data_IF_703621606973
#
_entry.id   IF_703621606973
#
_cell.length_a   1.000
_cell.length_b   1.000
_cell.length_c   1.000
_cell.angle_alpha   90.00
_cell.angle_beta   90.00
_cell.angle_gamma   90.00
#
_symmetry.space_group_name_H-M   'P 1'
#
loop_
_entity.id
_entity.type
_entity.pdbx_description
1 polymer ?
#
# COMPACT_ATOMS: atom_id res chain seq x y z
N UNK A 1 -32.86 -39.41 -14.96
CA UNK A 1 -32.63 -37.94 -15.18
C UNK A 1 -32.16 -37.83 -14.28
N UNK A 2 -30.45 -37.69 -14.42
CA UNK A 2 -28.87 -37.98 -13.46
C UNK A 2 -28.52 -36.91 -13.50
N UNK A 3 -28.58 -35.97 -12.22
CA UNK A 3 -27.96 -34.41 -12.61
C UNK A 3 -26.33 -34.71 -12.43
N UNK A 4 -25.53 -34.16 -13.25
CA UNK A 4 -23.73 -34.43 -12.70
C UNK A 4 -23.88 -32.98 -12.31
N UNK A 5 -23.37 -33.19 -10.89
CA UNK A 5 -22.93 -32.30 -10.48
C UNK A 5 -21.84 -31.26 -10.40
N UNK A 6 -21.66 -29.94 -11.32
CA UNK A 6 -21.08 -29.30 -11.14
C UNK A 6 -19.99 -28.73 -9.84
N UNK A 7 -18.75 -29.49 -9.49
CA UNK A 7 -18.19 -29.17 -8.60
C UNK A 7 -17.49 -28.00 -8.85
N UNK A 8 -17.89 -26.79 -8.56
CA UNK A 8 -17.40 -25.55 -8.40
C UNK A 8 -16.21 -25.02 -7.19
N UNK A 9 -16.03 -25.73 -6.48
CA UNK A 9 -14.77 -26.03 -5.13
C UNK A 9 -13.68 -25.94 -5.63
N UNK A 10 -13.26 -25.53 -7.26
CA UNK A 10 -12.12 -24.52 -7.18
C UNK A 10 -11.88 -23.45 -7.10
N UNK A 11 -11.27 -23.07 -5.65
CA UNK A 11 -10.90 -21.63 -5.20
C UNK A 11 -9.36 -22.79 -4.84
N UNK A 12 -8.40 -22.41 -5.44
CA UNK A 12 -7.39 -23.10 -4.96
C UNK A 12 -7.21 -21.89 -3.78
N UNK A 13 -6.96 -21.61 -2.76
CA UNK A 13 -6.33 -20.88 -1.66
C UNK A 13 -5.34 -21.11 -2.20
N UNK A 14 -4.18 -20.22 -2.41
CA UNK A 14 -2.80 -19.71 -2.71
C UNK A 14 -2.50 -18.69 -2.25
N UNK A 15 -0.93 -18.68 -1.82
CA UNK A 15 -0.56 -17.94 -0.57
C UNK A 15 -0.75 -17.49 0.57
N UNK A 16 0.38 -18.44 1.24
CA UNK A 16 0.32 -18.22 2.91
C UNK A 16 0.95 -17.04 3.13
N UNK A 17 -0.27 -15.51 3.11
CA UNK A 17 0.58 -14.27 2.87
C UNK A 17 -0.10 -13.79 4.66
N UNK A 18 0.63 -13.57 5.26
CA UNK A 18 0.49 -13.24 6.89
C UNK A 18 -0.11 -11.85 6.45
N UNK A 19 -1.44 -11.52 7.29
CA UNK A 19 -1.98 -10.42 7.06
C UNK A 19 -1.84 -9.45 8.29
N UNK A 20 -1.02 -8.41 8.06
CA UNK A 20 -0.95 -7.77 9.45
C UNK A 20 -1.90 -6.27 9.93
N UNK A 21 -2.78 -5.83 10.77
CA UNK A 21 -3.72 -5.42 10.49
C UNK A 21 -3.11 -4.13 12.03
N UNK A 22 -3.31 -2.46 12.00
CA UNK A 22 -3.20 -1.94 12.59
C UNK A 22 -4.13 -1.45 13.14
N UNK A 23 -4.81 -1.17 14.68
CA UNK A 23 -5.78 -0.39 15.04
C UNK A 23 -5.99 0.59 15.91
N UNK A 24 -6.65 1.54 15.48
CA UNK A 24 -6.78 2.48 16.56
C UNK A 24 -7.09 2.54 17.71
N UNK A 25 -6.79 3.50 18.46
CA UNK A 25 -7.67 3.02 19.85
C UNK A 25 -9.11 2.81 20.10
N UNK A 26 -9.44 3.31 19.02
CA UNK A 26 -11.36 2.60 19.00
C UNK A 26 -11.54 0.94 18.83
N UNK A 27 -10.33 0.40 18.49
CA UNK A 27 -10.09 -0.83 17.38
C UNK A 27 -10.61 -0.83 16.10
N UNK A 28 -10.65 0.44 15.24
CA UNK A 28 -11.35 0.47 14.20
C UNK A 28 -9.82 0.06 13.07
N UNK A 29 -9.49 -0.58 12.46
CA UNK A 29 -8.63 -0.94 11.32
C UNK A 29 -8.35 0.32 10.73
N UNK A 30 -7.41 0.71 10.98
CA UNK A 30 -6.68 2.04 9.85
C UNK A 30 -5.93 1.79 8.62
N UNK A 31 -5.29 0.41 8.93
CA UNK A 31 -3.74 -0.07 7.69
C UNK A 31 -3.90 -1.54 8.24
N UNK A 32 -3.73 -1.95 6.71
CA UNK A 32 -4.10 -3.56 6.57
C UNK A 32 -2.73 -3.67 5.92
N UNK A 33 -1.63 -4.21 5.93
CA UNK A 33 -0.74 -4.83 4.95
C UNK A 33 -0.30 -6.38 4.86
N UNK A 34 -0.25 -7.02 3.61
CA UNK A 34 -0.26 -7.92 3.21
C UNK A 34 1.11 -8.24 2.19
N UNK A 35 1.74 -9.25 2.52
CA UNK A 35 3.19 -9.77 1.49
C UNK A 35 2.43 -10.20 0.78
N UNK A 36 2.76 -9.87 -0.86
CA UNK A 36 2.45 -10.80 -1.89
C UNK A 36 3.81 -11.36 -2.31
N UNK A 37 4.55 -12.20 -1.52
CA UNK A 37 5.73 -12.85 -2.18
C UNK A 37 5.93 -13.71 -3.50
N UNK A 38 4.80 -14.34 -3.80
CA UNK A 38 4.65 -14.79 -5.40
C UNK A 38 4.93 -13.66 -6.53
N UNK A 39 4.07 -12.28 -5.99
CA UNK A 39 4.27 -11.27 -7.29
C UNK A 39 5.69 -10.35 -6.53
N UNK A 40 6.48 -10.88 -5.36
CA UNK A 40 6.79 -9.85 -5.20
C UNK A 40 6.86 -8.34 -5.10
N UNK A 41 5.57 -8.24 -4.03
CA UNK A 41 5.07 -6.75 -3.79
C UNK A 41 4.65 -6.65 -2.07
N UNK A 42 4.95 -5.84 -1.59
CA UNK A 42 4.14 -4.79 -0.11
C UNK A 42 2.47 -4.95 -0.51
N UNK A 43 1.64 -5.23 -0.44
CA UNK A 43 0.27 -5.22 -0.24
C UNK A 43 0.19 -3.71 0.80
N UNK A 44 -0.77 -2.68 0.74
CA UNK A 44 -0.89 -1.93 1.84
C UNK A 44 -2.50 -1.06 1.93
N UNK A 45 -3.19 -0.98 2.38
CA UNK A 45 -4.27 -0.84 2.45
C UNK A 45 -4.90 0.44 3.44
N UNK A 46 -4.96 2.13 3.43
CA UNK A 46 -5.11 2.49 4.50
C UNK A 46 -7.07 2.91 4.34
N UNK A 47 -7.15 3.22 5.79
CA UNK A 47 -8.89 3.39 5.86
C UNK A 47 -9.05 4.28 6.83
N UNK A 48 -10.11 5.37 6.56
CA UNK A 48 -10.82 6.05 7.27
C UNK A 48 -9.91 7.78 7.65
N UNK A 49 -10.09 8.34 8.64
CA UNK A 49 -9.23 9.57 8.72
C UNK A 49 -8.62 8.84 9.45
N UNK A 50 -7.07 9.63 8.89
CA UNK A 50 -5.65 9.23 9.42
C UNK A 50 -4.83 9.92 10.24
N UNK A 51 -4.95 10.23 11.51
CA UNK A 51 -3.71 10.69 12.64
C UNK A 51 -2.27 10.63 12.13
N UNK A 52 -1.65 11.57 12.38
CA UNK A 52 -0.25 11.72 12.03
C UNK A 52 0.77 10.63 12.99
N UNK A 53 0.03 10.80 14.25
CA UNK A 53 0.58 9.13 14.77
C UNK A 53 0.43 7.77 14.48
N UNK A 54 -1.14 7.73 13.40
CA UNK A 54 -1.28 6.36 13.08
C UNK A 54 -0.38 6.64 11.65
N UNK A 55 -0.27 7.54 10.98
CA UNK A 55 0.46 7.59 9.84
C UNK A 55 1.80 7.17 10.24
N UNK A 56 2.50 7.70 10.69
CA UNK A 56 3.93 7.80 11.13
C UNK A 56 4.44 5.81 11.99
N UNK A 57 3.28 5.30 12.52
CA UNK A 57 3.07 4.19 13.10
C UNK A 57 3.07 3.17 11.89
N UNK A 58 1.88 3.29 10.94
CA UNK A 58 1.83 2.36 10.21
C UNK A 58 2.73 2.23 8.73
N UNK A 59 3.59 3.84 8.53
CA UNK A 59 4.85 3.93 7.48
C UNK A 59 5.83 3.17 8.18
N UNK A 60 6.00 3.46 9.29
CA UNK A 60 7.23 2.30 9.92
C UNK A 60 6.83 1.27 9.83
N UNK A 61 5.87 0.63 10.41
CA UNK A 61 5.30 -0.94 10.07
C UNK A 61 5.66 -1.15 8.44
N UNK A 62 5.10 -0.34 7.71
CA UNK A 62 5.37 -0.88 6.38
C UNK A 62 7.03 -1.40 5.88
N UNK A 63 8.11 -0.30 6.12
CA UNK A 63 9.29 -0.61 6.32
C UNK A 63 9.32 -1.61 6.83
N UNK A 64 9.08 -2.21 8.25
CA UNK A 64 9.85 -3.11 8.51
C UNK A 64 9.62 -4.47 8.05
N UNK A 65 7.81 -4.17 7.25
CA UNK A 65 7.57 -5.55 6.26
C UNK A 65 8.27 -5.74 4.77
N UNK A 66 8.49 -4.50 4.17
CA UNK A 66 9.27 -4.45 3.75
C UNK A 66 11.00 -5.15 3.72
N UNK A 67 11.76 -4.74 4.89
CA UNK A 67 12.54 -5.14 4.87
C UNK A 67 12.80 -6.47 5.01
N UNK A 68 12.23 -6.88 6.55
CA UNK A 68 12.09 -8.69 6.66
C UNK A 68 12.03 -9.49 4.84
N UNK A 69 10.77 -9.00 4.07
CA UNK A 69 10.31 -9.67 3.53
C UNK A 69 10.93 -9.67 2.31
N UNK A 70 12.40 -8.62 2.23
CA UNK A 70 13.04 -8.35 1.22
C UNK A 70 12.53 -8.16 -0.12
N UNK A 71 11.15 -7.52 -0.07
CA UNK A 71 10.74 -6.83 -1.05
C UNK A 71 10.76 -5.34 -1.88
N UNK A 72 10.68 -5.11 -2.81
CA UNK A 72 11.49 -4.08 -3.70
C UNK A 72 10.42 -3.37 -4.23
N UNK A 73 9.19 -3.48 -3.93
CA UNK A 73 7.99 -3.23 -4.49
C UNK A 73 6.82 -3.09 -3.75
N UNK A 74 6.09 -2.17 -3.83
CA UNK A 74 4.54 -1.55 -3.11
C UNK A 74 3.63 -1.58 -3.74
N UNK A 75 2.33 -2.00 -3.32
CA UNK A 75 0.88 -1.34 -4.24
C UNK A 75 0.12 -0.85 -3.10
N UNK A 76 -0.09 0.56 -2.73
CA UNK A 76 -0.37 1.77 -1.70
C UNK A 76 -2.13 1.38 -2.51
N UNK A 77 -2.92 1.40 -1.49
CA UNK A 77 -4.46 1.06 -2.25
C UNK A 77 -4.59 2.13 -0.87
N UNK A 78 -4.73 3.86 -1.48
CA UNK A 78 -5.74 5.02 -0.49
C UNK A 78 -6.86 5.24 -1.16
N UNK A 79 -7.73 4.18 -2.09
CA UNK A 79 -9.33 4.61 -1.66
C UNK A 79 -10.20 4.80 -1.05
N UNK A 80 -9.67 4.62 0.32
CA UNK A 80 -10.94 4.39 1.60
C UNK A 80 -9.46 5.13 2.76
N UNK A 81 -8.83 6.20 1.95
CA UNK A 81 -8.52 7.42 3.26
C UNK A 81 -9.51 8.55 2.80
N UNK A 82 -9.68 9.20 4.32
CA UNK A 82 -10.86 10.24 4.52
C UNK A 82 -10.35 11.60 4.65
N UNK A 83 -10.47 12.57 3.96
CA UNK A 83 -9.93 13.63 4.27
C UNK A 83 -8.39 13.93 3.80
N UNK A 84 -7.70 15.20 4.41
CA UNK A 84 -6.74 15.26 4.13
C UNK A 84 -5.77 14.47 4.84
N UNK A 85 -4.57 14.28 4.58
CA UNK A 85 -3.02 13.69 5.70
C UNK A 85 -2.18 14.71 4.96
N UNK A 86 -1.90 15.79 4.56
CA UNK A 86 -1.03 16.32 3.90
C UNK A 86 0.29 17.06 5.34
N UNK A 87 -0.37 16.66 6.62
CA UNK A 87 0.32 17.28 7.55
C UNK A 87 1.60 16.56 7.92
N UNK A 88 1.61 14.69 7.33
CA UNK A 88 2.34 13.80 7.34
C UNK A 88 3.55 14.48 6.56
N UNK A 89 3.21 14.83 5.34
CA UNK A 89 4.31 15.18 3.92
C UNK A 89 5.60 15.49 4.02
N UNK A 90 6.24 16.22 5.14
CA UNK A 90 7.46 16.80 5.49
C UNK A 90 8.08 15.41 6.39
N UNK A 91 7.60 14.53 7.54
CA UNK A 91 7.93 13.69 7.36
C UNK A 91 7.76 12.28 6.60
N UNK A 92 7.10 12.27 6.00
CA UNK A 92 7.22 11.43 4.80
C UNK A 92 9.02 11.60 3.76
N UNK A 93 8.77 12.91 3.12
CA UNK A 93 9.81 13.29 2.64
C UNK A 93 11.58 13.37 3.34
N UNK A 94 11.30 13.54 4.54
CA UNK A 94 12.46 13.74 5.23
C UNK A 94 12.71 12.33 5.91
N UNK A 95 11.97 11.63 6.37
CA UNK A 95 12.33 10.65 7.36
C UNK A 95 12.14 9.24 7.37
N UNK A 96 10.71 9.00 6.08
CA UNK A 96 10.56 7.82 5.51
C UNK A 96 10.69 7.84 4.20
N UNK A 97 11.00 8.25 2.74
CA UNK A 97 11.38 8.48 1.67
C UNK A 97 13.22 7.82 2.02
N UNK A 98 13.77 7.95 2.78
CA UNK A 98 15.45 8.06 3.00
C UNK A 98 15.47 6.79 3.33
N UNK A 99 14.97 6.16 4.48
CA UNK A 99 14.53 4.23 4.87
C UNK A 99 14.13 3.93 3.67
N UNK A 100 13.04 3.90 2.76
CA UNK A 100 12.28 2.94 1.98
C UNK A 100 13.60 3.07 0.60
N UNK A 101 14.73 4.31 0.07
CA UNK A 101 15.31 4.42 -0.35
C UNK A 101 16.77 3.21 -0.20
N UNK A 102 16.92 3.34 1.16
CA UNK A 102 17.88 2.29 1.69
C UNK A 102 17.70 1.13 1.60
N UNK A 103 16.17 0.43 1.81
CA UNK A 103 15.99 -0.48 2.18
C UNK A 103 16.18 -0.97 0.48
N UNK A 104 16.12 -0.39 -0.63
CA UNK A 104 16.37 -0.82 -1.93
C UNK A 104 14.54 -0.78 -2.59
N UNK A 105 13.61 -0.04 -2.04
CA UNK A 105 12.34 0.14 -2.48
C UNK A 105 12.65 0.46 -4.42
N UNK A 106 12.05 0.36 -5.30
CA UNK A 106 12.47 0.35 -6.83
C UNK A 106 10.88 1.23 -7.15
N UNK A 107 9.72 0.39 -7.00
CA UNK A 107 8.73 0.89 -7.89
C UNK A 107 7.46 0.95 -6.12
N UNK A 108 6.68 2.19 -6.58
CA UNK A 108 5.68 2.59 -5.97
C UNK A 108 4.54 2.70 -6.68
N UNK A 109 3.43 1.58 -6.81
CA UNK A 109 1.79 1.92 -7.28
C UNK A 109 1.04 2.09 -6.61
N UNK A 110 0.38 3.45 -6.73
CA UNK A 110 -0.15 3.80 -5.81
C UNK A 110 -1.89 3.97 -6.44
N UNK A 111 -2.90 3.27 -5.72
CA UNK A 111 -4.45 3.55 -5.66
C UNK A 111 -5.37 4.34 -5.51
N UNK A 112 -5.63 5.97 -6.43
CA UNK A 112 -6.05 6.71 -5.54
C UNK A 112 -7.56 7.15 -5.94
N UNK A 113 -8.45 6.24 -6.02
CA UNK A 113 -9.65 5.86 -6.30
C UNK A 113 -11.10 6.38 -4.91
N UNK A 114 -10.81 7.55 -4.55
CA UNK A 114 -10.94 8.32 -3.13
C UNK A 114 -11.09 9.70 -3.21
N UNK A 115 -10.70 9.83 -2.27
CA UNK A 115 -11.42 11.27 -1.46
C UNK A 115 -10.42 12.46 -2.47
N UNK A 116 -11.03 13.32 -2.44
CA UNK A 116 -10.32 14.28 -3.12
C UNK A 116 -9.06 15.19 -2.25
N UNK A 117 -9.32 15.60 -1.17
CA UNK A 117 -8.19 15.91 -0.04
C UNK A 117 -7.45 14.91 0.05
N UNK A 118 -7.73 13.70 -0.14
CA UNK A 118 -6.42 12.54 -0.12
C UNK A 118 -5.83 12.77 -1.23
N UNK A 119 -6.27 13.08 -2.01
CA UNK A 119 -5.46 13.45 -3.36
C UNK A 119 -4.95 14.29 -3.65
N UNK A 120 -5.14 15.56 -3.37
CA UNK A 120 -4.33 16.76 -3.03
C UNK A 120 -3.08 16.38 -1.89
N UNK A 121 -3.28 15.67 -1.17
CA UNK A 121 -2.31 15.35 -0.39
C UNK A 121 -0.85 14.27 -0.94
N UNK A 122 -1.57 13.85 -2.15
CA UNK A 122 -0.85 12.45 -2.55
C UNK A 122 0.07 13.87 -3.67
N UNK A 123 -0.78 14.42 -4.33
CA UNK A 123 0.17 15.62 -4.91
C UNK A 123 1.08 16.02 -4.31
N UNK A 124 0.65 16.98 -3.26
CA UNK A 124 1.75 17.61 -2.77
C UNK A 124 2.85 16.81 -1.91
N UNK A 125 2.70 15.09 -1.68
CA UNK A 125 3.95 14.74 -1.23
C UNK A 125 4.72 14.25 -2.52
N UNK A 126 3.83 13.96 -3.75
CA UNK A 126 4.87 13.49 -4.64
C UNK A 126 5.51 14.72 -5.31
N UNK A 127 4.87 15.69 -5.44
CA UNK A 127 5.62 17.27 -5.38
C UNK A 127 7.03 17.57 -5.27
N UNK A 128 6.87 16.99 -3.47
CA UNK A 128 7.83 17.46 -2.43
C UNK A 128 8.86 16.26 -2.66
N UNK A 129 8.95 15.24 -3.04
CA UNK A 129 9.41 14.04 -2.42
C UNK A 129 10.56 13.54 -3.77
N UNK A 130 11.37 14.65 -3.64
CA UNK A 130 12.47 15.30 -4.84
C UNK A 130 13.10 13.97 -4.76
N UNK A 131 13.76 13.34 -3.76
CA UNK A 131 14.80 12.46 -3.19
C UNK A 131 14.47 10.61 -3.36
N UNK A 132 13.44 10.78 -3.92
CA UNK A 132 12.84 9.17 -3.92
C UNK A 132 13.54 8.51 -5.11
N UNK A 133 14.17 7.12 -4.75
CA UNK A 133 15.01 6.70 -6.09
C UNK A 133 13.89 5.45 -6.51
N UNK A 134 12.56 5.21 -6.09
CA UNK A 134 11.58 4.72 -6.43
C UNK A 134 11.13 5.47 -7.50
N UNK A 135 10.42 4.71 -8.54
CA UNK A 135 9.66 4.85 -9.64
C UNK A 135 8.15 5.13 -9.06
N UNK A 136 7.57 6.27 -9.18
CA UNK A 136 5.88 5.89 -8.44
C UNK A 136 4.97 6.32 -9.93
N UNK A 137 4.04 5.55 -9.78
CA UNK A 137 2.82 5.33 -10.53
C UNK A 137 1.33 5.54 -9.89
N UNK A 138 0.19 6.06 -10.10
CA UNK A 138 -0.61 6.90 -9.45
C UNK A 138 -1.37 5.74 -10.56
N UNK A 139 -2.75 5.35 -10.09
CA UNK A 139 -3.95 4.78 -11.08
C UNK A 139 -5.61 5.21 -10.16
N UNK A 140 -6.39 5.09 -11.14
CA UNK A 140 -7.83 5.26 -10.55
C UNK A 140 -8.09 3.89 -10.30
N UNK A 141 -7.05 2.68 -10.47
CA UNK A 141 -7.82 1.50 -10.27
C UNK A 141 -6.65 0.40 -9.55
N UNK A 142 -7.04 -0.48 -8.58
CA UNK A 142 -6.02 -1.56 -8.10
C UNK A 142 -6.10 -2.25 -9.29
N UNK A 143 -6.65 -2.88 -10.71
CA UNK A 143 -6.04 -3.13 -11.42
C UNK A 143 -4.96 -3.17 -12.32
N UNK A 144 -5.14 -1.99 -12.93
CA UNK A 144 -4.21 -1.15 -13.63
C UNK A 144 -2.87 -1.07 -12.56
N UNK A 145 -2.90 -0.78 -11.01
CA UNK A 145 -1.54 -0.86 -10.24
C UNK A 145 -0.80 -2.04 -10.05
N UNK A 146 -1.77 -3.42 -10.16
CA UNK A 146 -0.96 -4.55 -10.28
C UNK A 146 -0.66 -4.93 -11.02
N UNK A 147 -1.57 -4.01 -12.78
CA UNK A 147 -0.86 -4.58 -14.13
C UNK A 147 0.71 -4.04 -14.11
N UNK A 148 0.46 -2.52 -13.94
CA UNK A 148 2.10 -2.34 -14.00
C UNK A 148 3.00 -2.67 -13.05
N UNK A 149 2.40 -3.01 -11.81
CA UNK A 149 4.14 -3.42 -10.90
C UNK A 149 4.26 -5.33 -11.45
N UNK A 150 3.31 -5.62 -12.26
CA UNK A 150 3.68 -7.21 -13.28
C UNK A 150 4.46 -7.05 -14.25
N UNK A 151 4.66 -5.89 -15.00
CA UNK A 151 4.96 -5.51 -15.83
C UNK A 151 6.66 -5.07 -15.75
N UNK A 152 6.87 -4.32 -14.55
CA UNK A 152 8.15 -3.52 -14.00
C UNK A 152 9.08 -4.63 -13.20
N UNK A 153 8.55 -5.79 -12.99
CA UNK A 153 8.92 -7.13 -12.90
C UNK A 153 10.20 -7.42 -13.07
#
# INVERSE_FOLDING_TARGET
MSFTFFDMNNLQVTSNSERIELKNEGGYVYLMIEADKENNWLYYKWRGFLLMEELKKGYNKILEVLESQKLQRALADHANIVGPWNEANEWLVNEWTPRANKLGLKYLAINTAGDLFSNISLELFLINNKNSYYTTQVFDTLEEAKSWLRKVS
#
